data_IF_320113560441
#
_entry.id   IF_320113560441
#
_cell.length_a   1.000
_cell.length_b   1.000
_cell.length_c   1.000
_cell.angle_alpha   90.00
_cell.angle_beta   90.00
_cell.angle_gamma   90.00
#
_symmetry.space_group_name_H-M   'P 1'
#
loop_
_entity.id
_entity.type
_entity.pdbx_description
1 polymer ?
#
# COMPACT_ATOMS: atom_id res chain seq x y z
N UNK A 1 -0.18 12.29 -10.70
CA UNK A 1 -0.87 12.37 -9.40
C UNK A 1 -0.66 10.85 -8.84
N UNK A 2 -0.11 10.68 -7.61
CA UNK A 2 0.53 9.43 -7.10
C UNK A 2 -0.41 9.09 -6.34
N UNK A 3 0.10 7.53 -5.21
CA UNK A 3 -0.20 6.82 -4.03
C UNK A 3 0.52 7.30 -3.31
N UNK A 4 0.43 8.11 -2.04
CA UNK A 4 1.53 8.45 -1.11
C UNK A 4 0.69 7.74 0.33
N UNK A 5 1.54 6.78 0.70
CA UNK A 5 0.99 5.73 1.99
C UNK A 5 1.84 6.37 3.09
N UNK A 6 0.01 5.91 3.87
CA UNK A 6 0.66 6.84 5.16
C UNK A 6 0.08 5.56 6.68
N UNK A 7 1.16 5.01 6.90
CA UNK A 7 0.02 4.59 8.72
C UNK A 7 -0.30 5.78 9.41
N UNK A 8 -1.63 5.90 10.02
CA UNK A 8 -2.31 6.51 11.27
C UNK A 8 -3.30 5.71 11.86
N UNK A 9 -3.18 6.45 13.04
CA UNK A 9 -3.48 5.81 14.68
C UNK A 9 -4.71 6.87 14.74
N UNK A 10 -5.73 6.34 15.27
CA UNK A 10 -6.68 7.41 16.21
C UNK A 10 -5.93 7.98 17.31
N UNK A 11 -6.76 8.97 17.50
CA UNK A 11 -6.34 10.00 18.43
C UNK A 11 -7.72 9.83 19.69
N UNK A 12 -7.17 9.07 20.40
CA UNK A 12 -8.59 8.89 21.57
C UNK A 12 -8.90 10.28 22.00
N UNK A 13 -10.49 10.24 22.30
CA UNK A 13 -10.92 11.00 22.79
C UNK A 13 -11.46 12.17 21.48
N UNK A 14 -10.88 12.42 20.45
CA UNK A 14 -11.05 13.17 18.67
C UNK A 14 -11.17 12.60 18.10
N UNK A 15 -11.67 12.92 17.24
CA UNK A 15 -11.93 12.39 15.89
C UNK A 15 -11.05 12.38 14.93
N UNK A 16 -9.77 12.44 14.79
CA UNK A 16 -8.56 12.76 14.31
C UNK A 16 -7.57 11.46 13.73
N UNK A 17 -6.67 11.26 12.88
CA UNK A 17 -5.91 10.38 12.47
C UNK A 17 -4.44 11.23 12.60
N UNK A 18 -3.70 10.64 12.81
CA UNK A 18 -1.91 11.10 12.59
C UNK A 18 -1.03 9.88 11.95
N UNK A 19 -0.24 10.55 11.68
CA UNK A 19 0.33 9.26 11.36
C UNK A 19 1.79 9.00 11.67
N UNK A 20 2.29 8.11 12.27
CA UNK A 20 3.17 7.13 13.01
C UNK A 20 4.02 6.75 12.22
N UNK A 21 4.95 6.78 12.52
CA UNK A 21 6.41 6.07 11.73
C UNK A 21 6.80 6.70 10.32
N UNK A 22 7.51 5.86 9.82
CA UNK A 22 8.01 6.97 8.43
C UNK A 22 7.46 5.50 7.79
N UNK A 23 6.34 6.24 6.08
CA UNK A 23 6.58 5.05 4.82
C UNK A 23 6.63 6.26 4.33
N UNK A 24 7.67 5.87 3.14
CA UNK A 24 8.03 6.77 1.97
C UNK A 24 7.61 6.14 0.80
N UNK A 25 6.52 4.91 0.56
CA UNK A 25 6.47 4.34 -0.08
C UNK A 25 5.42 5.35 -0.80
N UNK A 26 5.49 5.29 -2.72
CA UNK A 26 4.82 5.99 -3.08
C UNK A 26 4.60 5.32 -4.64
N UNK A 27 3.98 5.63 -5.78
CA UNK A 27 3.29 5.01 -6.68
C UNK A 27 2.65 6.12 -7.82
N UNK A 28 2.62 6.24 -9.05
CA UNK A 28 1.77 6.88 -10.05
C UNK A 28 0.35 6.22 -9.87
N UNK A 29 -0.73 6.98 -10.07
CA UNK A 29 -1.80 6.58 -10.39
C UNK A 29 -2.04 5.48 -11.76
N UNK A 30 -1.47 5.60 -12.36
CA UNK A 30 -1.21 4.89 -13.81
C UNK A 30 -1.13 3.04 -13.21
N UNK A 31 -0.51 2.75 -11.84
CA UNK A 31 -0.66 2.18 -11.34
C UNK A 31 -1.80 0.90 -11.10
N UNK A 32 -2.84 1.95 -10.53
CA UNK A 32 -4.25 1.46 -10.30
C UNK A 32 -4.29 0.06 -10.58
N UNK A 33 -4.61 -0.43 -11.70
CA UNK A 33 -5.27 -1.33 -12.32
C UNK A 33 -4.44 -2.75 -12.20
N UNK A 34 -2.85 -2.40 -12.06
CA UNK A 34 -2.09 -3.49 -11.82
C UNK A 34 -2.30 -4.07 -10.28
N UNK A 35 -2.36 -2.88 -9.48
CA UNK A 35 -2.79 -3.00 -7.86
C UNK A 35 -4.08 -3.85 -7.66
N UNK A 36 -5.16 -3.41 -8.55
CA UNK A 36 -6.77 -3.82 -8.15
C UNK A 36 -6.88 -5.46 -8.74
N UNK A 37 -5.76 -5.68 -9.78
CA UNK A 37 -5.59 -7.05 -10.54
C UNK A 37 -5.01 -7.95 -9.19
N UNK A 38 -3.36 -7.12 -9.22
CA UNK A 38 -3.39 -8.56 -8.38
C UNK A 38 -3.44 -8.06 -6.82
N UNK A 39 -4.39 -7.64 -5.90
CA UNK A 39 -4.22 -7.38 -4.67
C UNK A 39 -5.91 -7.45 -4.10
N UNK A 40 -6.52 -7.16 -5.39
CA UNK A 40 -8.37 -6.81 -5.08
C UNK A 40 -8.84 -5.86 -4.62
N UNK A 41 -7.63 -5.26 -3.96
CA UNK A 41 -7.71 -3.62 -3.68
C UNK A 41 -8.51 -2.52 -4.26
N UNK A 42 -9.55 -1.93 -4.17
CA UNK A 42 -10.02 -0.71 -4.53
C UNK A 42 -9.06 0.49 -3.97
N UNK A 43 -8.45 1.30 -4.14
CA UNK A 43 -7.80 2.26 -3.40
C UNK A 43 -8.49 3.44 -3.18
N UNK A 44 -9.12 4.19 -2.65
CA UNK A 44 -9.74 5.61 -2.31
C UNK A 44 -8.47 6.58 -1.95
N UNK A 45 -8.39 7.73 -2.38
CA UNK A 45 -7.28 9.00 -2.21
C UNK A 45 -8.10 9.73 -1.51
N UNK A 46 -7.11 9.76 -0.19
CA UNK A 46 -7.12 10.83 0.86
C UNK A 46 -7.73 10.42 1.90
N UNK A 47 -8.01 9.10 1.74
CA UNK A 47 -9.07 8.01 2.94
C UNK A 47 -8.20 7.29 3.53
N UNK A 48 -8.80 6.76 4.78
CA UNK A 48 -8.24 5.43 5.52
C UNK A 48 -9.24 4.75 4.30
N UNK A 49 -8.13 3.41 4.15
CA UNK A 49 -8.35 2.30 3.52
C UNK A 49 -8.46 1.15 3.72
N UNK A 50 -8.94 1.21 5.28
CA UNK A 50 -8.80 -0.30 6.28
C UNK A 50 -7.21 -0.20 7.58
N UNK A 51 -7.79 -1.22 8.03
CA UNK A 51 -6.73 -1.89 9.29
C UNK A 51 -5.39 -2.38 8.60
N UNK A 52 -4.40 -1.84 8.83
CA UNK A 52 -3.13 -2.00 7.92
C UNK A 52 -2.79 -3.59 8.41
N UNK A 53 -3.42 -4.75 9.51
CA UNK A 53 -3.18 -5.69 9.69
C UNK A 53 -4.36 -6.75 8.98
N UNK A 54 -5.46 -6.07 8.06
CA UNK A 54 -6.48 -6.56 6.65
C UNK A 54 -5.65 -5.83 5.43
N UNK A 55 -5.39 -4.76 5.16
CA UNK A 55 -4.58 -4.21 4.25
C UNK A 55 -3.24 -5.17 3.70
N UNK A 56 -2.38 -5.04 4.58
CA UNK A 56 -0.92 -5.77 4.30
C UNK A 56 -1.20 -7.16 3.89
N UNK A 57 -1.62 -8.06 4.53
CA UNK A 57 -1.61 -9.41 3.87
C UNK A 57 -2.06 -9.22 2.40
N UNK A 58 -3.03 -8.68 1.77
CA UNK A 58 -3.29 -8.78 0.39
C UNK A 58 -2.24 -8.26 -0.60
N UNK A 59 -1.57 -7.09 -0.01
CA UNK A 59 -0.54 -6.61 -0.39
C UNK A 59 0.50 -7.47 -0.57
N UNK A 60 1.38 -8.53 0.36
CA UNK A 60 1.93 -9.61 0.01
C UNK A 60 1.20 -10.81 -1.29
N UNK A 61 0.04 -10.51 -1.24
CA UNK A 61 -0.52 -11.72 -2.51
C UNK A 61 -0.15 -11.40 -3.46
N UNK A 62 -0.34 -9.63 -3.45
CA UNK A 62 -0.31 -8.91 -4.93
C UNK A 62 1.36 -9.23 -5.03
N UNK A 63 2.11 -8.89 -4.18
CA UNK A 63 3.65 -8.62 -4.58
C UNK A 63 3.89 -10.28 -4.84
N UNK A 64 3.31 -11.48 -4.70
CA UNK A 64 3.57 -12.74 -5.02
C UNK A 64 2.94 -13.09 -5.91
N UNK A 65 1.86 -12.49 -6.72
CA UNK A 65 1.47 -12.63 -8.04
C UNK A 65 2.10 -11.71 -9.22
N UNK A 66 2.96 -10.96 -8.55
CA UNK A 66 3.56 -10.07 -9.45
C UNK A 66 5.14 -10.85 -9.89
N UNK A 67 5.24 -11.57 -8.80
CA UNK A 67 6.95 -12.25 -8.93
C UNK A 67 6.64 -13.08 -9.57
N UNK A 68 5.68 -13.85 -9.53
CA UNK A 68 5.33 -15.33 -10.06
C UNK A 68 4.81 -15.29 -11.40
N UNK A 69 4.72 -14.27 -11.99
CA UNK A 69 3.55 -14.53 -13.38
C UNK A 69 3.78 -13.25 -13.90
N UNK A 70 4.68 -12.16 -13.62
CA UNK A 70 4.51 -10.66 -14.12
C UNK A 70 4.13 -10.71 -15.56
N UNK A 71 4.00 -11.68 -16.55
CA UNK A 71 3.18 -11.39 -17.84
C UNK A 71 1.74 -10.89 -18.12
N UNK A 72 1.38 -11.90 -16.83
CA UNK A 72 0.24 -11.90 -16.93
C UNK A 72 -0.45 -10.39 -16.58
N UNK A 73 0.35 -9.38 -15.82
CA UNK A 73 0.23 -8.50 -15.31
C UNK A 73 0.37 -7.18 -16.46
N UNK A 74 1.25 -7.49 -17.39
CA UNK A 74 0.97 -6.35 -18.20
C UNK A 74 0.66 -5.68 -19.16
N UNK A 75 -0.33 -6.09 -19.48
CA UNK A 75 -1.33 -5.89 -20.08
C UNK A 75 -2.71 -4.92 -19.33
N UNK A 76 -1.82 -4.12 -18.07
CA UNK A 76 -2.69 -3.53 -17.00
C UNK A 76 -2.09 -2.55 -16.89
N UNK A 77 -0.32 -2.37 -18.05
CA UNK A 77 0.18 -1.29 -17.92
C UNK A 77 -0.46 -0.43 -18.43
N UNK A 78 -0.15 1.00 -18.06
CA UNK A 78 -0.26 2.10 -18.99
C UNK A 78 0.55 2.63 -19.90
N UNK A 79 -0.04 3.21 -20.89
CA UNK A 79 0.52 3.29 -21.89
C UNK A 79 1.81 4.33 -22.80
N UNK A 80 1.29 4.94 -21.35
CA UNK A 80 2.33 6.06 -20.86
C UNK A 80 3.85 5.26 -20.27
N UNK A 81 3.74 4.18 -20.29
CA UNK A 81 5.03 3.36 -19.60
C UNK A 81 5.14 4.08 -17.83
N UNK A 82 4.39 4.26 -17.42
CA UNK A 82 4.70 4.54 -15.72
C UNK A 82 2.97 3.57 -15.68
N UNK A 83 3.63 3.39 -14.13
CA UNK A 83 2.90 2.26 -13.67
C UNK A 83 3.01 0.99 -14.11
N UNK A 84 4.50 0.59 -14.00
CA UNK A 84 5.02 -0.63 -15.10
C UNK A 84 4.43 -1.77 -13.32
N UNK A 85 4.74 -3.45 -14.22
CA UNK A 85 4.35 -4.45 -13.21
C UNK A 85 6.01 -4.45 -12.05
N UNK A 86 7.16 -3.74 -12.92
CA UNK A 86 7.76 -4.28 -12.18
C UNK A 86 8.01 -2.82 -10.96
N UNK A 87 7.75 -1.56 -11.60
CA UNK A 87 7.36 -0.88 -10.57
C UNK A 87 6.74 -0.97 -9.48
N UNK A 88 5.55 -1.76 -9.88
CA UNK A 88 4.38 -2.26 -8.42
C UNK A 88 5.02 -3.05 -7.69
N UNK A 89 5.89 -3.70 -8.30
CA UNK A 89 6.37 -4.92 -7.66
C UNK A 89 7.11 -4.10 -6.63
N UNK A 90 8.22 -3.25 -6.99
CA UNK A 90 8.44 -2.75 -6.23
C UNK A 90 8.08 -1.83 -4.93
N UNK A 91 7.11 -0.85 -5.24
CA UNK A 91 6.70 -0.12 -4.52
C UNK A 91 5.69 -1.05 -3.26
N UNK A 92 4.80 -2.49 -3.76
CA UNK A 92 4.96 -3.06 -2.62
C UNK A 92 5.89 -3.84 -1.98
N UNK A 93 6.89 -3.91 -2.07
CA UNK A 93 8.36 -4.35 -1.29
C UNK A 93 8.59 -3.32 -0.30
N UNK A 94 8.85 -2.12 -0.57
CA UNK A 94 8.74 -0.62 0.09
C UNK A 94 7.50 -0.41 1.47
N UNK A 95 6.26 -1.28 1.08
CA UNK A 95 5.58 -0.61 1.60
C UNK A 95 5.36 -2.18 2.96
N UNK A 96 6.03 -3.34 2.30
CA UNK A 96 6.12 -4.05 3.57
C UNK A 96 7.59 -4.04 4.41
N UNK A 97 8.20 -2.99 3.98
CA UNK A 97 9.63 -2.79 4.86
C UNK A 97 9.06 -2.17 5.53
N UNK A 98 8.64 -0.89 5.38
CA UNK A 98 7.91 -0.03 6.21
C UNK A 98 7.24 -0.29 7.70
N UNK A 99 6.36 -1.23 6.88
CA UNK A 99 5.01 -1.79 7.74
C UNK A 99 6.13 -3.12 8.73
N UNK A 100 7.38 -3.37 8.26
CA UNK A 100 8.30 -4.33 9.03
C UNK A 100 8.80 -3.45 10.29
N UNK A 101 9.30 -2.33 10.02
CA UNK A 101 10.10 -1.49 10.52
C UNK A 101 8.98 -0.61 11.62
N UNK A 102 7.70 -0.51 11.21
CA UNK A 102 6.23 0.09 12.37
C UNK A 102 6.22 -0.88 13.23
N UNK A 103 6.40 -2.48 12.84
CA UNK A 103 5.86 -3.47 13.70
C UNK A 103 6.94 -3.87 14.75
N UNK A 104 8.32 -3.66 14.46
CA UNK A 104 9.39 -3.06 15.74
C UNK A 104 9.37 -1.88 16.35
N UNK A 105 9.20 -0.99 15.93
CA UNK A 105 8.94 -0.15 16.89
C UNK A 105 8.17 0.36 17.49
N UNK A 106 6.47 -0.13 17.17
CA UNK A 106 5.40 0.61 17.19
C UNK A 106 4.36 -0.88 17.56
N UNK A 107 4.98 -1.74 18.19
CA UNK A 107 4.32 -3.20 18.18
C UNK A 107 2.67 -3.32 19.19
N UNK A 108 2.57 -2.38 19.98
CA UNK A 108 1.29 -1.96 20.53
C UNK A 108 0.49 -1.31 19.63
N UNK A 109 0.64 -0.56 18.52
CA UNK A 109 -0.29 -0.18 17.81
C UNK A 109 -0.60 -1.31 16.43
N UNK A 110 -0.06 -2.13 16.31
CA UNK A 110 -0.42 -2.96 14.92
C UNK A 110 -1.35 -3.28 14.81
N UNK A 111 -2.26 -3.65 15.88
CA UNK A 111 -3.69 -3.85 15.55
C UNK A 111 -4.29 -2.60 15.36
N UNK A 112 -3.99 -1.59 15.72
CA UNK A 112 -5.07 -0.54 15.41
C UNK A 112 -4.72 0.86 14.27
N UNK A 113 -3.52 0.39 13.79
CA UNK A 113 -2.84 1.35 13.18
C UNK A 113 -3.91 0.89 11.50
N UNK A 114 -4.25 2.06 10.88
CA UNK A 114 -4.71 1.76 9.45
C UNK A 114 -3.68 2.75 8.12
N UNK A 115 -4.46 1.86 6.97
CA UNK A 115 -3.87 2.07 6.02
C UNK A 115 -4.33 3.34 4.94
N UNK A 116 -3.58 4.58 5.13
CA UNK A 116 -3.64 5.84 4.36
C UNK A 116 -3.31 6.04 3.01
N UNK A 117 -3.77 6.13 2.17
CA UNK A 117 -3.45 7.01 0.56
C UNK A 117 -3.44 8.26 0.99
N UNK A 118 -2.82 9.37 0.58
CA UNK A 118 -2.82 10.12 0.68
C UNK A 118 -2.75 11.16 -0.91
#
# INVERSE_FOLDING_TARGET
MSYDISFKVKVEGVDAYVPVGACDANITWSARKIIKKSTGLKWKNCQNNGLCVDVIPKIEVGLRKLEQNPDKFKEYEAPNEWGTVKGTAQFFRNILNDWNDFQQWYEELVQVATFWIE
#
